data_IF_409978996333
#
_entry.id   IF_409978996333
#
_cell.length_a   1.000
_cell.length_b   1.000
_cell.length_c   1.000
_cell.angle_alpha   90.00
_cell.angle_beta   90.00
_cell.angle_gamma   90.00
#
_symmetry.space_group_name_H-M   'P 1'
#
loop_
_entity.id
_entity.type
_entity.pdbx_description
1 polymer ?
#
# COMPACT_ATOMS: atom_id res chain seq x y z
N UNK A 1 -6.85 -30.97 -22.05
CA UNK A 1 -7.59 -31.93 -20.74
C UNK A 1 -6.31 -32.55 -20.44
N UNK A 2 -6.02 -33.41 -19.30
CA UNK A 2 -5.42 -34.43 -19.33
C UNK A 2 -6.25 -35.77 -19.60
N UNK A 3 -5.42 -36.70 -20.46
CA UNK A 3 -5.53 -37.83 -20.81
C UNK A 3 -5.31 -38.94 -19.35
N UNK A 4 -6.65 -39.41 -19.30
CA UNK A 4 -6.48 -40.78 -17.58
C UNK A 4 -5.86 -41.74 -17.74
N UNK A 5 -5.18 -42.51 -19.05
CA UNK A 5 -4.70 -43.16 -19.24
C UNK A 5 -3.49 -43.10 -19.94
N UNK A 6 -2.89 -41.99 -20.74
CA UNK A 6 -1.25 -41.78 -21.21
C UNK A 6 -0.99 -40.72 -19.95
N UNK A 7 -2.09 -39.94 -19.21
CA UNK A 7 -0.90 -38.65 -18.38
C UNK A 7 -0.94 -37.42 -19.15
N UNK A 8 -0.88 -37.46 -21.01
CA UNK A 8 -0.93 -36.17 -21.71
C UNK A 8 -1.60 -35.30 -21.07
N UNK A 9 -1.15 -34.24 -21.38
CA UNK A 9 -1.78 -32.39 -21.21
C UNK A 9 -1.76 -32.04 -22.50
N UNK A 10 -3.29 -31.85 -23.04
CA UNK A 10 -3.22 -30.77 -24.27
C UNK A 10 -3.95 -30.02 -23.59
N UNK A 11 -3.36 -28.74 -24.68
CA UNK A 11 -4.43 -27.55 -24.33
C UNK A 11 -4.53 -27.20 -25.78
N UNK A 12 -5.34 -26.28 -26.06
CA UNK A 12 -5.76 -25.55 -27.16
C UNK A 12 -6.16 -23.72 -26.85
N UNK A 13 -6.24 -23.32 -27.71
CA UNK A 13 -7.48 -21.78 -27.97
C UNK A 13 -8.71 -21.96 -28.18
N UNK A 14 -9.20 -21.85 -26.83
CA UNK A 14 -11.14 -21.61 -26.86
C UNK A 14 -11.46 -20.26 -27.15
N UNK A 15 -11.15 -19.23 -27.30
CA UNK A 15 -11.52 -17.99 -27.92
C UNK A 15 -11.19 -17.48 -28.80
N UNK A 16 -12.23 -17.12 -30.34
CA UNK A 16 -11.29 -16.74 -31.32
C UNK A 16 -10.33 -15.66 -31.77
N UNK A 17 -10.71 -14.57 -30.48
CA UNK A 17 -9.93 -13.43 -30.65
C UNK A 17 -9.60 -13.26 -29.18
N UNK A 18 -8.30 -13.99 -28.88
CA UNK A 18 -7.85 -13.48 -27.57
C UNK A 18 -7.57 -12.14 -27.14
N UNK A 19 -7.48 -11.67 -25.59
CA UNK A 19 -6.65 -10.18 -25.74
C UNK A 19 -6.38 -10.32 -24.31
N UNK A 20 -5.02 -9.82 -23.86
CA UNK A 20 -4.38 -9.90 -22.49
C UNK A 20 -5.20 -8.69 -22.15
N UNK A 21 -5.36 -9.04 -20.98
CA UNK A 21 -6.08 -7.40 -19.86
C UNK A 21 -5.88 -7.83 -18.42
N UNK A 22 -4.34 -7.93 -18.37
CA UNK A 22 -4.19 -8.53 -16.86
C UNK A 22 -4.94 -6.97 -15.90
N UNK A 23 -5.36 -7.66 -14.06
CA UNK A 23 -5.70 -6.98 -13.66
C UNK A 23 -4.67 -6.19 -13.03
N UNK A 24 -4.23 -4.77 -12.99
CA UNK A 24 -3.80 -3.89 -12.86
C UNK A 24 -3.57 -3.77 -10.89
N UNK A 25 -4.82 -4.50 -9.95
CA UNK A 25 -4.88 -4.19 -9.17
C UNK A 25 -4.32 -5.73 -8.35
N UNK A 26 -4.33 -6.69 -9.40
CA UNK A 26 -3.02 -7.52 -8.66
C UNK A 26 -1.29 -7.11 -8.36
N UNK A 27 -0.98 -6.23 -9.45
CA UNK A 27 0.38 -5.58 -9.12
C UNK A 27 0.45 -4.52 -7.88
N UNK A 28 -0.98 -3.65 -8.53
CA UNK A 28 -0.84 -2.49 -6.85
C UNK A 28 -1.32 -3.21 -5.39
N UNK A 29 -2.01 -4.34 -5.58
CA UNK A 29 -1.84 -4.48 -4.16
C UNK A 29 -2.00 -6.24 -3.90
N UNK A 30 -3.00 -6.58 -4.68
CA UNK A 30 -3.83 -8.43 -3.88
C UNK A 30 -2.41 -9.51 -4.13
N UNK A 31 -1.46 -9.24 -5.45
CA UNK A 31 -0.81 -10.67 -5.14
C UNK A 31 0.41 -10.37 -4.45
N UNK A 32 1.26 -11.50 -4.08
CA UNK A 32 2.35 -11.09 -2.89
C UNK A 32 3.44 -10.63 -3.67
N UNK A 33 4.45 -9.24 -3.53
CA UNK A 33 5.42 -9.28 -4.09
C UNK A 33 6.14 -10.22 -4.89
N UNK A 34 6.31 -11.25 -4.33
CA UNK A 34 7.51 -12.29 -4.87
C UNK A 34 6.73 -13.49 -6.16
N UNK A 35 5.60 -12.81 -6.35
CA UNK A 35 4.86 -13.23 -7.62
C UNK A 35 5.36 -12.75 -8.92
N UNK A 36 5.59 -13.44 -10.08
CA UNK A 36 5.58 -13.23 -11.00
C UNK A 36 4.14 -13.82 -12.05
N UNK A 37 3.67 -12.48 -12.59
CA UNK A 37 2.23 -12.70 -13.27
C UNK A 37 2.58 -11.89 -14.91
N UNK A 38 2.08 -13.13 -16.00
CA UNK A 38 1.60 -12.39 -17.03
C UNK A 38 3.70 -12.17 -17.65
N UNK A 39 4.71 -12.73 -16.68
CA UNK A 39 6.07 -12.51 -17.49
C UNK A 39 6.55 -11.04 -16.57
N UNK A 40 5.86 -10.48 -15.74
CA UNK A 40 6.27 -9.42 -14.59
C UNK A 40 5.93 -9.45 -13.35
N UNK A 41 7.53 -9.23 -12.62
CA UNK A 41 7.43 -9.45 -11.42
C UNK A 41 6.61 -8.27 -10.42
N UNK A 42 5.71 -8.68 -9.44
CA UNK A 42 5.07 -7.84 -8.38
C UNK A 42 5.62 -6.76 -7.52
N UNK A 43 6.94 -7.04 -7.24
CA UNK A 43 8.00 -6.64 -6.54
C UNK A 43 8.86 -4.81 -7.46
N UNK A 44 8.86 -5.56 -8.47
CA UNK A 44 9.53 -4.50 -9.53
C UNK A 44 8.47 -3.46 -9.75
N UNK A 45 7.08 -3.83 -10.17
CA UNK A 45 5.98 -3.14 -10.55
C UNK A 45 5.90 -2.37 -9.40
N UNK A 46 5.88 -2.62 -7.99
CA UNK A 46 5.78 -1.61 -7.18
C UNK A 46 6.92 -0.40 -6.55
N UNK A 47 8.24 -1.42 -7.08
CA UNK A 47 9.31 0.10 -7.21
C UNK A 47 8.98 1.22 -8.17
N UNK A 48 8.66 0.15 -9.53
CA UNK A 48 8.40 1.20 -10.30
C UNK A 48 7.45 2.73 -9.81
N UNK A 49 6.24 2.13 -9.26
CA UNK A 49 4.90 2.68 -9.03
C UNK A 49 5.50 3.92 -7.86
N UNK A 50 6.72 3.56 -7.12
CA UNK A 50 7.69 4.27 -6.06
C UNK A 50 7.92 5.58 -7.05
N UNK A 51 9.02 4.91 -7.86
CA UNK A 51 9.84 5.98 -8.45
C UNK A 51 8.89 6.81 -9.26
N UNK A 52 7.68 6.36 -10.30
CA UNK A 52 6.97 7.13 -10.43
C UNK A 52 6.14 8.50 -9.91
N UNK A 53 5.42 7.67 -8.53
CA UNK A 53 5.43 8.62 -8.00
C UNK A 53 6.13 9.59 -7.30
N UNK A 54 7.66 9.55 -7.08
CA UNK A 54 8.37 10.55 -6.71
C UNK A 54 8.41 11.73 -7.67
N UNK A 55 8.46 11.25 -9.12
CA UNK A 55 9.10 12.18 -10.44
C UNK A 55 7.49 12.74 -10.52
N UNK A 56 6.50 12.37 -10.03
CA UNK A 56 5.18 13.12 -9.96
C UNK A 56 5.45 14.11 -8.95
N UNK A 57 5.66 14.01 -7.74
CA UNK A 57 5.69 14.75 -6.67
C UNK A 57 6.63 16.09 -6.83
N UNK A 58 8.02 16.04 -7.39
CA UNK A 58 8.74 16.45 -7.64
C UNK A 58 8.44 17.37 -9.00
N UNK A 59 7.58 17.04 -9.83
CA UNK A 59 7.09 17.94 -11.01
C UNK A 59 5.88 18.82 -10.64
N UNK A 60 4.83 18.37 -9.70
CA UNK A 60 3.65 19.16 -9.39
C UNK A 60 3.99 19.78 -7.68
N UNK A 61 4.99 19.39 -7.11
CA UNK A 61 5.37 20.05 -5.85
C UNK A 61 6.99 20.12 -6.12
N UNK A 62 7.65 21.25 -6.96
CA UNK A 62 8.69 21.31 -6.69
C UNK A 62 9.55 21.84 -5.51
N UNK A 63 9.01 22.56 -4.35
CA UNK A 63 9.49 22.85 -2.84
C UNK A 63 8.30 22.25 -1.91
N UNK A 64 8.14 21.12 -2.40
CA UNK A 64 7.36 20.16 -1.59
C UNK A 64 7.34 19.89 0.12
N UNK A 65 8.61 20.69 0.52
CA UNK A 65 9.15 20.80 2.48
C UNK A 65 8.67 19.37 2.86
N UNK A 66 8.55 18.25 2.55
CA UNK A 66 8.58 16.62 3.28
C UNK A 66 9.95 16.59 3.84
N UNK A 67 10.03 16.34 4.98
CA UNK A 67 10.91 15.63 5.95
C UNK A 67 11.06 14.46 5.92
N UNK A 68 10.33 13.78 5.81
CA UNK A 68 10.45 12.09 6.32
C UNK A 68 9.20 11.31 5.08
N UNK A 69 9.43 10.19 4.74
CA UNK A 69 8.41 9.30 3.93
C UNK A 69 7.83 8.42 4.99
N UNK A 70 6.63 7.83 5.09
CA UNK A 70 6.35 6.94 6.10
C UNK A 70 4.82 6.05 5.00
N UNK A 71 5.48 4.96 4.96
CA UNK A 71 4.58 3.68 4.25
C UNK A 71 2.98 3.69 5.55
N UNK A 72 1.73 3.75 5.08
CA UNK A 72 1.02 2.42 5.53
C UNK A 72 1.14 1.09 5.53
N UNK A 73 1.17 0.52 6.38
CA UNK A 73 1.96 -1.02 6.62
C UNK A 73 0.43 -1.85 6.17
N UNK A 74 0.91 -2.65 4.99
CA UNK A 74 1.96 -3.01 4.98
C UNK A 74 2.37 -2.98 3.03
N UNK A 75 1.83 -2.70 2.25
CA UNK A 75 1.86 -3.35 1.20
C UNK A 75 2.79 -2.12 -0.15
N UNK A 76 2.35 -1.02 0.98
CA UNK A 76 3.21 0.02 0.43
C UNK A 76 4.38 0.32 0.65
N UNK A 77 4.95 -0.80 1.57
CA UNK A 77 6.55 -0.07 1.91
C UNK A 77 7.43 0.04 0.88
N UNK A 78 7.13 -0.98 -0.50
CA UNK A 78 7.85 -0.84 -1.26
C UNK A 78 8.00 0.19 -2.53
N UNK A 79 6.78 0.44 -2.52
CA UNK A 79 6.51 1.96 -3.10
C UNK A 79 7.13 3.37 -2.71
N UNK A 80 6.71 3.17 -1.12
CA UNK A 80 7.35 4.25 -0.50
C UNK A 80 8.71 4.27 -0.17
N UNK A 81 9.36 3.18 0.03
CA UNK A 81 10.96 2.79 0.38
C UNK A 81 11.23 3.58 -0.96
N UNK A 82 11.13 3.17 -1.99
CA UNK A 82 11.52 3.56 -3.34
C UNK A 82 11.16 4.95 -3.91
N UNK A 83 10.36 5.46 -3.38
CA UNK A 83 9.31 6.80 -3.42
C UNK A 83 10.61 8.07 -2.31
N UNK A 84 10.71 7.00 -1.45
CA UNK A 84 11.44 7.81 -0.74
C UNK A 84 13.52 8.38 -1.13
N UNK A 85 13.64 7.19 -1.48
CA UNK A 85 14.84 6.91 -1.90
C UNK A 85 15.59 8.14 -3.56
N UNK A 86 14.43 7.91 -4.34
CA UNK A 86 13.81 8.91 -5.43
C UNK A 86 13.88 10.58 -5.35
N UNK A 87 12.73 10.67 -4.09
CA UNK A 87 13.35 11.81 -3.50
C UNK A 87 14.02 12.31 -2.75
N UNK A 88 14.92 11.30 -2.81
CA UNK A 88 16.24 11.93 -1.49
C UNK A 88 15.74 12.09 -0.06
N UNK A 89 14.89 11.70 0.49
CA UNK A 89 14.23 11.63 1.51
C UNK A 89 14.08 10.53 2.86
N UNK A 90 14.22 11.00 3.45
CA UNK A 90 14.19 9.49 4.66
C UNK A 90 13.21 9.00 4.70
N UNK A 91 13.13 7.47 4.30
CA UNK A 91 12.30 6.29 5.23
C UNK A 91 11.99 6.37 6.16
N UNK A 92 11.08 5.81 6.85
CA UNK A 92 10.67 6.00 7.82
C UNK A 92 9.53 5.00 8.17
N UNK A 93 9.48 3.92 9.11
CA UNK A 93 8.53 3.32 9.87
C UNK A 93 7.89 4.04 11.03
N UNK A 94 6.84 4.91 10.33
CA UNK A 94 6.08 5.46 11.62
C UNK A 94 4.90 4.83 11.88
N UNK A 95 3.98 4.30 11.13
CA UNK A 95 2.90 3.77 11.66
C UNK A 95 3.48 1.96 11.31
N UNK A 96 3.14 1.34 13.04
CA UNK A 96 2.84 -0.40 13.14
C UNK A 96 1.95 -0.88 13.02
N UNK A 97 1.52 -2.10 12.05
CA UNK A 97 0.46 -2.74 12.13
C UNK A 97 0.15 -3.59 13.19
N UNK A 98 -1.01 -3.95 13.68
CA UNK A 98 -1.45 -4.65 15.02
C UNK A 98 -1.81 -5.73 13.92
N UNK A 99 -0.92 -7.12 14.17
CA UNK A 99 -1.05 -8.48 13.61
C UNK A 99 -2.04 -9.21 14.13
N UNK A 100 -2.38 -8.67 14.94
CA UNK A 100 -3.24 -10.06 16.13
C UNK A 100 -4.73 -9.12 16.67
N UNK A 101 -4.75 -8.26 15.21
CA UNK A 101 -6.61 -8.06 15.57
C UNK A 101 -7.65 -9.10 15.60
N UNK A 102 -8.82 -9.00 16.97
CA UNK A 102 -9.50 -10.07 17.04
C UNK A 102 -10.68 -9.46 16.16
N UNK A 103 -11.41 -10.42 15.85
CA UNK A 103 -13.00 -10.16 15.32
C UNK A 103 -13.70 -9.23 16.86
N UNK A 104 -13.97 -8.30 16.42
CA UNK A 104 -15.05 -7.71 17.35
C UNK A 104 -15.84 -8.34 17.35
N UNK A 105 -16.75 -8.30 18.26
CA UNK A 105 -17.64 -9.09 19.00
C UNK A 105 -19.08 -7.78 18.75
N UNK A 106 -20.45 -8.45 19.03
CA UNK A 106 -21.64 -7.16 19.03
C UNK A 106 -21.46 -6.49 20.46
N UNK A 107 -20.91 -5.85 20.82
CA UNK A 107 -20.34 -4.63 22.15
C UNK A 107 -21.86 -3.97 21.82
N UNK A 108 -22.50 -3.74 23.30
CA UNK A 108 -23.45 -3.08 23.18
C UNK A 108 -23.11 -1.36 23.08
N UNK A 109 -23.87 -0.70 22.34
CA UNK A 109 -23.46 0.78 22.52
C UNK A 109 -22.58 1.09 20.73
N UNK A 110 -23.15 2.48 20.15
CA UNK A 110 -22.68 2.99 18.80
C UNK A 110 -21.86 3.36 19.05
N UNK A 111 -20.77 3.85 20.15
CA UNK A 111 -19.84 5.08 20.26
C UNK A 111 -18.50 4.34 20.57
N UNK A 112 -18.70 2.93 20.74
CA UNK A 112 -17.65 2.10 21.15
C UNK A 112 -16.95 1.60 20.03
N UNK A 113 -18.09 1.71 18.80
CA UNK A 113 -17.64 1.24 17.43
C UNK A 113 -16.92 2.48 16.58
N UNK A 114 -16.74 3.46 17.08
CA UNK A 114 -15.80 4.62 16.26
C UNK A 114 -13.87 4.23 16.10
N UNK A 115 -13.66 3.42 17.07
CA UNK A 115 -12.36 3.73 16.80
C UNK A 115 -11.11 2.70 16.09
N UNK A 116 -12.10 2.51 14.37
CA UNK A 116 -12.05 1.23 14.20
C UNK A 116 -10.29 0.72 13.68
N UNK A 117 -9.84 2.16 13.15
CA UNK A 117 -8.52 2.46 13.02
C UNK A 117 -7.53 2.57 13.37
N UNK A 118 -7.59 3.06 14.81
CA UNK A 118 -6.58 2.70 16.12
C UNK A 118 -6.19 1.81 16.68
N UNK A 119 -7.38 0.62 16.22
CA UNK A 119 -6.95 -0.91 16.53
C UNK A 119 -6.57 -1.12 15.77
N UNK A 120 -6.40 -0.96 14.38
CA UNK A 120 -5.58 -1.39 13.70
C UNK A 120 -3.66 -1.06 13.53
N UNK A 121 -3.76 0.30 13.12
CA UNK A 121 -2.34 1.15 13.82
C UNK A 121 -1.80 2.00 14.75
N UNK A 122 -1.01 1.99 15.03
CA UNK A 122 -0.46 2.08 16.20
C UNK A 122 0.96 3.45 15.10
N UNK A 123 0.98 4.27 16.22
CA UNK A 123 1.75 5.47 15.56
C UNK A 123 3.23 5.38 16.54
N UNK A 124 4.41 5.37 15.93
CA UNK A 124 5.64 5.95 16.69
C UNK A 124 5.58 7.37 16.82
N UNK A 125 5.59 8.32 17.28
CA UNK A 125 5.27 9.32 17.58
C UNK A 125 6.63 10.47 17.20
N UNK A 126 8.04 9.72 17.37
CA UNK A 126 9.05 10.92 17.24
C UNK A 126 9.42 10.38 16.18
N UNK A 127 8.74 9.70 15.01
CA UNK A 127 8.91 10.12 13.63
C UNK A 127 7.86 10.57 13.47
N UNK A 128 6.72 11.36 13.75
CA UNK A 128 6.22 12.61 13.47
C UNK A 128 6.18 13.87 13.58
N UNK A 129 6.53 13.95 14.84
CA UNK A 129 6.36 15.65 16.16
C UNK A 129 7.38 16.44 14.89
N UNK A 130 6.90 17.09 14.81
CA UNK A 130 7.55 18.49 14.34
C UNK A 130 8.02 17.95 12.98
N UNK A 131 7.46 17.10 11.84
CA UNK A 131 7.68 17.03 10.74
C UNK A 131 6.69 17.41 9.94
N UNK A 132 7.05 17.65 8.36
CA UNK A 132 5.94 17.39 7.45
C UNK A 132 6.32 16.29 6.88
N UNK A 133 4.92 15.13 6.80
CA UNK A 133 5.12 14.33 6.90
C UNK A 133 4.70 13.89 5.47
N UNK A 134 5.10 13.02 4.18
CA UNK A 134 4.62 12.17 3.23
C UNK A 134 4.39 10.52 3.32
N UNK A 135 2.65 10.62 3.69
CA UNK A 135 1.79 9.32 3.76
C UNK A 135 1.92 8.56 2.67
N UNK A 136 2.45 7.57 2.44
CA UNK A 136 2.28 6.51 1.08
C UNK A 136 1.59 5.31 1.99
N UNK A 137 0.59 5.25 0.78
CA UNK A 137 -0.60 4.50 0.70
C UNK A 137 -1.13 3.96 -0.47
N UNK A 138 -1.62 2.57 -0.80
CA UNK A 138 -1.32 1.74 -1.94
C UNK A 138 -2.53 1.95 -2.73
N UNK A 139 -3.91 2.68 -1.96
CA UNK A 139 -4.96 2.95 -2.75
C UNK A 139 -5.68 3.33 -1.62
N UNK A 140 -6.86 4.27 -2.41
CA UNK A 140 -8.00 5.02 -1.54
C UNK A 140 -9.31 5.03 -1.96
N UNK A 141 -9.78 3.67 -1.05
CA UNK A 141 -11.37 3.10 -1.99
C UNK A 141 -12.31 4.35 -0.96
N UNK A 142 -12.70 4.71 -0.02
CA UNK A 142 -13.91 5.39 0.93
C UNK A 142 -13.22 6.58 1.37
N UNK A 143 -11.98 6.73 1.64
CA UNK A 143 -11.30 7.97 2.04
C UNK A 143 -11.69 8.09 3.54
N UNK A 144 -12.52 7.46 4.33
CA UNK A 144 -12.12 7.42 5.92
C UNK A 144 -11.22 6.98 6.30
N UNK A 145 -10.58 5.58 6.13
CA UNK A 145 -9.18 5.39 6.82
C UNK A 145 -8.40 6.01 6.65
N UNK A 146 -7.81 6.65 5.26
CA UNK A 146 -6.92 7.81 4.68
C UNK A 146 -7.52 8.97 5.42
N UNK A 147 -8.62 9.34 6.04
CA UNK A 147 -8.74 10.27 7.23
C UNK A 147 -8.00 10.01 8.95
N UNK A 148 -8.93 9.06 8.68
CA UNK A 148 -8.02 8.57 10.53
C UNK A 148 -6.73 8.49 10.61
N UNK A 149 -6.17 7.96 9.50
CA UNK A 149 -4.28 7.59 9.41
C UNK A 149 -4.09 9.20 9.52
N UNK A 150 -4.42 10.09 8.58
CA UNK A 150 -4.03 11.35 8.73
C UNK A 150 -4.05 12.17 10.17
N UNK A 151 -5.72 11.80 10.52
CA UNK A 151 -5.86 12.58 12.04
C UNK A 151 -4.66 11.74 12.91
N UNK A 152 -4.43 10.88 12.92
CA UNK A 152 -3.44 9.88 13.48
C UNK A 152 -1.75 10.39 13.37
N UNK A 153 -1.26 10.75 12.83
CA UNK A 153 -0.28 11.45 11.95
C UNK A 153 -0.62 12.73 12.94
N UNK A 154 -1.52 13.74 12.73
CA UNK A 154 -1.63 14.82 13.53
C UNK A 154 -1.24 14.60 14.89
N UNK A 155 -2.07 14.05 15.28
CA UNK A 155 -2.21 13.44 16.96
C UNK A 155 -1.16 12.81 16.96
N UNK A 156 0.04 12.49 16.62
CA UNK A 156 1.88 12.24 16.62
C UNK A 156 2.54 13.37 16.53
N UNK A 157 1.79 14.63 16.01
CA UNK A 157 2.75 15.45 16.32
C UNK A 157 3.53 16.19 14.71
N UNK A 158 2.83 15.17 13.72
CA UNK A 158 2.87 16.16 12.61
C UNK A 158 2.43 17.38 11.78
N UNK A 159 3.74 18.46 11.31
CA UNK A 159 2.98 19.46 10.74
C UNK A 159 2.11 19.64 9.85
N UNK A 160 2.39 18.90 8.97
CA UNK A 160 1.64 18.91 7.37
C UNK A 160 1.25 17.29 7.53
#
# INVERSE_FOLDING_TARGET
>A
FIDMKSGECHTRMCHKNPTSAPCIFEYVYFARPDSIMDGVSVYESRLTMGSKLADKIKRKFPQHDIDVVIPIPDTSRTSALQAAYTLGRPFREGFIKNRYIARTFIMPGQETRKKSVRLKLNTIKSEFAGRNVLLVDDSVVRGTTAREIVQMARDAGALK
#
